data_IF_145658884088
#
_entry.id   IF_145658884088
#
_cell.length_a   1.000
_cell.length_b   1.000
_cell.length_c   1.000
_cell.angle_alpha   90.00
_cell.angle_beta   90.00
_cell.angle_gamma   90.00
#
_symmetry.space_group_name_H-M   'P 1'
#
loop_
_entity.id
_entity.type
_entity.pdbx_description
1 polymer ?
#
# COMPACT_ATOMS: atom_id res chain seq x y z
N UNK A 1 -0.94 -20.12 -7.52
CA UNK A 1 -0.27 -18.94 -7.04
C UNK A 1 0.69 -19.98 -6.40
N UNK A 2 2.01 -19.70 -6.53
CA UNK A 2 3.05 -19.76 -5.68
C UNK A 2 3.02 -19.85 -4.05
N UNK A 3 3.12 -20.47 -2.76
CA UNK A 3 2.51 -19.63 -1.69
C UNK A 3 3.96 -19.23 -1.17
N UNK A 4 4.96 -19.18 -1.87
CA UNK A 4 5.92 -17.87 -1.69
C UNK A 4 5.67 -17.31 -2.30
N UNK A 5 5.49 -16.66 -3.31
CA UNK A 5 5.00 -15.60 -4.11
C UNK A 5 4.12 -14.62 -3.93
N UNK A 6 2.94 -15.32 -2.94
CA UNK A 6 1.89 -14.61 -2.18
C UNK A 6 2.57 -14.39 -1.11
N UNK A 7 3.20 -14.74 -0.02
CA UNK A 7 3.76 -14.47 0.95
C UNK A 7 4.66 -13.39 0.91
N UNK A 8 5.69 -13.19 -0.25
CA UNK A 8 6.21 -11.93 -0.79
C UNK A 8 4.87 -10.84 -0.86
N UNK A 9 3.78 -10.90 -1.88
CA UNK A 9 3.23 -9.90 -2.12
C UNK A 9 2.88 -9.32 -0.58
N UNK A 10 2.56 -10.40 0.55
CA UNK A 10 1.73 -9.86 1.81
C UNK A 10 2.93 -9.10 2.34
N UNK A 11 4.69 -9.37 2.07
CA UNK A 11 5.47 -8.13 2.94
C UNK A 11 5.98 -7.64 2.45
N UNK A 12 5.75 -6.72 0.80
CA UNK A 12 5.83 -6.34 0.37
C UNK A 12 4.88 -4.79 0.45
N UNK A 13 3.56 -5.12 0.85
CA UNK A 13 2.29 -4.66 1.06
C UNK A 13 2.48 -3.85 2.49
N UNK A 14 2.84 -4.96 2.98
CA UNK A 14 3.50 -4.36 4.87
C UNK A 14 4.28 -3.09 4.55
N UNK A 15 5.24 -3.31 3.96
CA UNK A 15 6.49 -2.35 3.77
C UNK A 15 5.73 -0.86 3.21
N UNK A 16 5.10 -0.99 2.37
CA UNK A 16 4.40 0.08 1.71
C UNK A 16 3.63 0.87 2.30
N UNK A 17 3.05 -0.10 3.10
CA UNK A 17 1.62 0.66 4.28
C UNK A 17 2.53 0.97 5.43
N UNK A 18 3.77 0.62 6.11
CA UNK A 18 4.45 1.18 6.63
C UNK A 18 5.37 2.13 6.83
N UNK A 19 5.74 2.40 5.41
CA UNK A 19 6.43 3.91 4.68
C UNK A 19 5.29 4.36 4.74
N UNK A 20 3.78 4.75 4.37
CA UNK A 20 3.01 5.44 4.13
C UNK A 20 2.70 6.35 5.38
N UNK A 21 2.32 5.23 6.22
CA UNK A 21 2.11 5.78 7.63
C UNK A 21 3.26 6.46 7.91
N UNK A 22 4.24 6.02 8.03
CA UNK A 22 5.70 6.87 8.50
C UNK A 22 5.89 8.32 7.99
N UNK A 23 5.78 8.13 6.76
CA UNK A 23 5.32 9.76 5.73
C UNK A 23 4.43 10.34 6.41
N UNK A 24 3.35 10.34 6.58
CA UNK A 24 2.17 10.69 7.13
C UNK A 24 2.13 11.54 7.92
N UNK A 25 2.73 11.06 8.86
CA UNK A 25 3.18 11.12 10.54
C UNK A 25 4.19 12.42 10.74
N UNK A 26 5.23 11.95 9.73
CA UNK A 26 6.26 12.70 9.89
C UNK A 26 5.93 13.83 8.86
N UNK A 27 4.90 14.31 8.49
CA UNK A 27 4.23 15.65 7.83
C UNK A 27 3.11 16.10 9.11
N UNK A 28 3.24 15.53 9.91
CA UNK A 28 2.12 16.18 10.97
C UNK A 28 0.69 15.97 10.55
N UNK A 29 0.18 14.70 9.77
CA UNK A 29 -1.04 14.85 9.16
C UNK A 29 -1.62 13.83 9.86
N UNK A 30 -3.42 13.68 10.18
CA UNK A 30 -3.58 12.61 10.85
C UNK A 30 -3.60 11.48 9.52
N UNK A 31 -3.30 10.04 10.07
CA UNK A 31 -3.24 9.14 9.37
C UNK A 31 -4.64 8.46 8.87
N UNK A 32 -5.51 9.11 7.92
CA UNK A 32 -6.76 8.55 7.75
C UNK A 32 -6.04 7.68 6.43
N UNK A 33 -7.21 6.83 5.75
CA UNK A 33 -7.17 5.83 4.81
C UNK A 33 -7.06 6.55 3.73
N UNK A 34 -7.81 7.67 3.28
CA UNK A 34 -7.46 8.79 1.88
C UNK A 34 -6.05 8.72 1.93
N UNK A 35 -5.30 9.57 3.20
CA UNK A 35 -4.22 10.16 3.32
C UNK A 35 -3.23 8.62 3.33
N UNK A 36 -3.62 7.44 3.46
CA UNK A 36 -2.89 6.31 3.25
C UNK A 36 -2.77 6.05 1.75
N UNK A 37 -4.16 5.71 1.61
CA UNK A 37 -4.20 5.39 -0.55
C UNK A 37 -3.41 6.52 -1.32
N UNK A 38 -3.37 8.06 -0.58
CA UNK A 38 -2.85 8.94 -1.92
C UNK A 38 -1.10 8.41 -1.73
N UNK A 39 -0.55 8.30 -0.58
CA UNK A 39 0.87 8.21 -0.53
C UNK A 39 0.99 7.29 -0.77
N UNK A 40 0.63 5.66 -0.83
CA UNK A 40 0.73 4.73 -1.66
C UNK A 40 0.54 4.81 -3.16
N UNK A 41 -0.22 5.20 -3.70
CA UNK A 41 -0.49 5.70 -4.98
C UNK A 41 0.38 6.39 -5.49
N UNK A 42 0.95 7.61 -4.94
CA UNK A 42 2.00 8.54 -4.88
C UNK A 42 3.53 7.89 -5.18
N UNK A 43 3.78 6.56 -4.36
CA UNK A 43 5.03 5.84 -4.44
C UNK A 43 5.37 4.81 -5.94
N UNK A 44 4.12 4.85 -6.45
CA UNK A 44 3.98 4.35 -7.83
C UNK A 44 3.63 5.25 -9.15
N UNK A 45 3.22 6.64 -8.55
CA UNK A 45 3.44 7.53 -9.91
C UNK A 45 4.65 7.63 -10.19
N UNK A 46 4.35 6.76 -11.96
CA UNK A 46 6.02 6.48 -13.29
C UNK A 46 6.24 5.33 -13.24
N UNK A 47 5.42 4.83 -12.41
CA UNK A 47 5.68 2.66 -12.25
C UNK A 47 4.89 2.11 -12.76
N UNK A 48 4.66 1.44 -13.92
CA UNK A 48 3.34 0.18 -14.48
C UNK A 48 3.50 -0.60 -12.88
N UNK A 49 1.99 -0.65 -12.46
CA UNK A 49 1.88 -1.32 -11.45
C UNK A 49 2.21 -2.91 -11.77
N UNK A 50 2.65 -3.52 -11.11
CA UNK A 50 3.04 -5.03 -10.75
C UNK A 50 1.66 -5.91 -9.60
N UNK A 51 1.65 -6.97 -10.16
CA UNK A 51 0.56 -7.59 -9.98
C UNK A 51 0.29 -7.67 -8.64
N UNK A 52 1.38 -6.98 -7.62
CA UNK A 52 1.21 -7.61 -6.25
C UNK A 52 0.69 -5.68 -5.63
N UNK A 53 0.87 -4.79 -6.59
CA UNK A 53 0.13 -4.01 -6.52
C UNK A 53 -1.27 -3.76 -6.64
N UNK A 54 -1.99 -4.33 -7.79
CA UNK A 54 -2.93 -4.26 -8.12
C UNK A 54 -3.68 -4.88 -6.79
N UNK A 55 -3.01 -6.32 -5.99
CA UNK A 55 -3.38 -6.80 -4.95
C UNK A 55 -3.83 -5.99 -3.94
N UNK A 56 -2.27 -5.25 -3.34
CA UNK A 56 -2.38 -4.04 -2.24
C UNK A 56 -3.46 -3.34 -2.22
N UNK A 57 -3.81 -2.52 -3.45
CA UNK A 57 -4.98 -1.53 -3.42
C UNK A 57 -6.47 -2.36 -3.32
N UNK A 58 -6.76 -3.98 -3.77
CA UNK A 58 -7.62 -3.95 -4.05
C UNK A 58 -8.37 -4.32 -2.48
N UNK A 59 -7.05 -5.29 -1.67
CA UNK A 59 -7.14 -4.80 -0.44
C UNK A 59 -7.60 -3.80 0.65
N UNK A 60 -6.86 -3.14 0.02
CA UNK A 60 -7.47 -1.55 0.88
C UNK A 60 -9.07 -1.33 0.43
N UNK A 61 -9.17 -1.34 -0.44
CA UNK A 61 -11.04 -1.08 -0.92
C UNK A 61 -12.14 -2.45 -0.46
N UNK A 62 -11.61 -3.37 -0.53
CA UNK A 62 -12.63 -4.36 0.05
C UNK A 62 -12.64 -4.39 1.21
N UNK A 63 -11.84 -3.95 2.14
CA UNK A 63 -11.82 -3.77 3.92
C UNK A 63 -12.61 -3.00 4.30
N UNK A 64 -13.45 -2.05 3.53
CA UNK A 64 -14.61 -0.92 3.45
C UNK A 64 -15.71 -1.25 3.89
N UNK A 65 -16.37 -2.30 3.39
CA UNK A 65 -17.64 -2.90 3.82
C UNK A 65 -17.61 -3.64 4.83
#
# INVERSE_FOLDING_TARGET
MDDEAVSDAIAACRLLFGQAVMEIVAENKPVTREAITEKIHRMFTGIEPEPVMRLAISLLENSAS
#
